data_IF_848874731174
#
_entry.id   IF_848874731174
#
_cell.length_a   1.000
_cell.length_b   1.000
_cell.length_c   1.000
_cell.angle_alpha   90.00
_cell.angle_beta   90.00
_cell.angle_gamma   90.00
#
_symmetry.space_group_name_H-M   'P 1'
#
loop_
_entity.id
_entity.type
_entity.pdbx_description
1 polymer ?
#
# COMPACT_ATOMS: atom_id res chain seq x y z
N UNK A 1 5.76 14.58 -7.95
CA UNK A 1 4.98 13.32 -7.94
C UNK A 1 5.71 11.75 -8.72
N UNK A 2 7.17 11.88 -9.00
CA UNK A 2 7.86 10.95 -9.51
C UNK A 2 8.19 9.91 -8.50
N UNK A 3 8.00 10.44 -6.85
CA UNK A 3 8.21 9.56 -5.87
C UNK A 3 7.12 8.23 -5.47
N UNK A 4 5.83 8.76 -6.22
CA UNK A 4 4.25 7.69 -6.11
C UNK A 4 4.51 6.62 -6.91
N UNK A 5 5.12 7.48 -8.16
CA UNK A 5 5.10 6.14 -9.76
C UNK A 5 6.26 5.38 -9.19
N UNK A 6 7.68 5.72 -8.73
CA UNK A 6 8.34 4.61 -8.52
C UNK A 6 8.02 3.28 -7.79
N UNK A 7 6.84 3.93 -6.47
CA UNK A 7 6.29 2.99 -5.64
C UNK A 7 5.70 2.39 -6.06
N UNK A 8 5.02 2.84 -7.46
CA UNK A 8 3.31 2.03 -7.88
C UNK A 8 4.29 0.74 -8.35
N UNK A 9 5.19 1.41 -9.25
CA UNK A 9 6.09 0.34 -10.08
C UNK A 9 5.97 -1.18 -9.39
N UNK A 10 6.31 -1.15 -8.13
CA UNK A 10 6.10 -2.90 -7.26
C UNK A 10 4.51 -3.50 -7.37
N UNK A 11 3.73 -2.61 -7.55
CA UNK A 11 2.36 -3.23 -7.43
C UNK A 11 1.40 -3.65 -9.06
N UNK A 12 2.17 -3.31 -10.19
CA UNK A 12 2.24 -3.36 -11.65
C UNK A 12 1.74 -4.81 -11.80
N UNK A 13 1.74 -5.91 -10.98
CA UNK A 13 1.37 -7.40 -11.37
C UNK A 13 0.15 -7.77 -10.57
N UNK A 14 -0.51 -6.91 -10.08
CA UNK A 14 -1.73 -7.09 -9.96
C UNK A 14 -2.68 -6.88 -10.26
N UNK A 15 -3.35 -7.04 -11.90
CA UNK A 15 -4.24 -6.76 -12.28
C UNK A 15 -4.90 -5.31 -11.92
N UNK A 16 -4.70 -4.44 -11.53
CA UNK A 16 -5.84 -3.28 -11.29
C UNK A 16 -5.17 -2.10 -12.10
N UNK A 17 -5.65 -1.02 -12.32
CA UNK A 17 -5.92 -0.20 -12.99
C UNK A 17 -4.59 0.90 -12.09
N UNK A 18 -3.69 0.74 -13.25
CA UNK A 18 -2.60 2.32 -12.64
C UNK A 18 -2.75 3.50 -12.17
N UNK A 19 -3.43 4.13 -13.16
CA UNK A 19 -4.14 5.17 -12.68
C UNK A 19 -5.00 5.51 -11.44
N UNK A 20 -5.55 4.44 -10.82
CA UNK A 20 -6.38 3.78 -9.60
C UNK A 20 -4.99 3.87 -8.41
N UNK A 21 -4.02 3.18 -8.51
CA UNK A 21 -3.28 2.94 -7.61
C UNK A 21 -2.21 4.41 -7.83
N UNK A 22 -2.42 5.04 -8.51
CA UNK A 22 -1.77 6.59 -9.00
C UNK A 22 -2.20 7.05 -8.17
N UNK A 23 -3.77 7.38 -7.75
CA UNK A 23 -4.17 8.32 -6.76
C UNK A 23 -4.30 7.96 -5.75
N UNK A 24 -4.48 6.62 -5.20
CA UNK A 24 -4.56 6.07 -3.96
C UNK A 24 -2.89 6.78 -3.63
N UNK A 25 -2.13 6.50 -4.16
CA UNK A 25 -0.39 6.86 -4.02
C UNK A 25 -0.26 8.40 -3.74
N UNK A 26 -1.07 8.88 -4.62
CA UNK A 26 -1.20 10.45 -3.89
C UNK A 26 -1.97 10.98 -3.06
N UNK A 27 -2.84 10.09 -2.54
CA UNK A 27 -3.61 10.23 -0.90
C UNK A 27 -2.25 10.23 -0.06
N UNK A 28 -2.21 8.68 -0.25
CA UNK A 28 -0.61 8.59 0.68
C UNK A 28 0.32 9.43 0.93
N UNK A 29 0.64 10.14 -0.28
CA UNK A 29 1.75 11.43 -0.55
C UNK A 29 1.27 12.42 0.50
N UNK A 30 0.12 12.80 0.18
CA UNK A 30 -0.60 14.27 0.83
C UNK A 30 -0.96 13.72 2.51
N UNK A 31 -1.38 12.90 3.14
CA UNK A 31 -1.36 12.22 4.21
C UNK A 31 0.08 12.44 4.78
N UNK A 32 1.19 11.83 4.20
CA UNK A 32 2.68 11.87 4.44
C UNK A 32 3.02 13.35 4.74
N UNK A 33 2.62 14.58 3.84
CA UNK A 33 2.97 15.56 3.87
C UNK A 33 2.44 16.28 5.14
N UNK A 34 1.00 15.76 5.36
CA UNK A 34 0.41 16.13 6.65
C UNK A 34 1.01 16.00 8.10
N UNK A 35 1.43 14.91 7.87
CA UNK A 35 1.66 14.32 9.31
C UNK A 35 3.15 14.14 9.70
N UNK A 36 4.45 14.59 8.90
CA UNK A 36 5.50 14.51 8.60
C UNK A 36 6.25 16.10 10.01
N UNK A 37 6.76 15.51 10.64
CA UNK A 37 7.58 16.49 11.92
C UNK A 37 8.80 16.54 11.37
N UNK A 38 9.45 17.87 10.74
CA UNK A 38 10.26 18.87 11.10
C UNK A 38 11.23 18.28 11.83
N UNK A 39 11.12 18.05 13.28
CA UNK A 39 12.07 17.80 14.00
C UNK A 39 12.73 16.89 14.19
N UNK A 40 12.36 15.40 12.90
CA UNK A 40 12.57 14.22 13.12
C UNK A 40 14.09 14.41 12.06
N UNK A 41 15.11 13.82 12.31
CA UNK A 41 16.52 14.20 11.48
C UNK A 41 16.48 12.97 10.59
N UNK A 42 15.18 12.91 9.79
CA UNK A 42 15.04 11.80 8.11
C UNK A 42 14.80 12.59 7.01
N UNK A 43 14.86 12.02 5.91
CA UNK A 43 14.45 12.53 5.17
C UNK A 43 13.00 12.21 4.70
N UNK A 44 12.36 13.15 4.04
CA UNK A 44 10.94 12.93 4.12
C UNK A 44 10.79 11.63 3.56
N UNK A 45 11.17 11.56 2.23
CA UNK A 45 11.00 10.15 1.51
C UNK A 45 10.75 8.84 2.41
N UNK A 46 11.86 8.74 3.51
CA UNK A 46 11.87 7.82 4.69
C UNK A 46 9.95 7.67 5.26
N UNK A 47 9.66 9.08 5.43
CA UNK A 47 8.26 8.71 5.91
C UNK A 47 6.95 8.52 5.08
N UNK A 48 7.77 9.00 3.54
CA UNK A 48 6.43 9.12 2.75
C UNK A 48 6.07 7.42 1.95
N UNK A 49 7.34 6.93 1.82
CA UNK A 49 6.94 5.45 0.94
C UNK A 49 6.37 4.76 1.57
N UNK A 50 6.94 4.27 3.50
CA UNK A 50 5.92 3.43 3.80
C UNK A 50 4.60 3.86 4.23
N UNK A 51 3.90 5.19 3.86
CA UNK A 51 2.52 5.31 4.45
C UNK A 51 1.90 5.29 2.79
N UNK A 52 3.03 5.87 1.73
CA UNK A 52 1.92 5.27 0.59
C UNK A 52 2.24 3.88 0.35
N UNK A 53 2.76 2.95 0.56
CA UNK A 53 2.97 1.52 0.45
C UNK A 53 1.79 1.19 1.06
N UNK A 54 0.90 1.71 2.48
CA UNK A 54 0.31 1.25 3.49
C UNK A 54 -1.13 1.63 2.89
N UNK A 55 -1.25 3.01 2.37
CA UNK A 55 -2.52 3.41 1.49
C UNK A 55 -3.11 2.20 0.41
N UNK A 56 -1.74 2.10 -0.73
CA UNK A 56 -1.93 1.24 -1.80
C UNK A 56 -2.22 -0.12 -1.08
N UNK A 57 -1.87 -0.69 -0.99
CA UNK A 57 -2.35 -1.85 0.51
C UNK A 57 -3.53 -1.98 0.66
N UNK A 58 -4.37 -0.95 1.47
CA UNK A 58 -5.25 -0.89 1.92
C UNK A 58 -6.23 -0.91 0.95
N UNK A 59 -5.89 -0.10 -0.17
CA UNK A 59 -7.02 -0.15 -1.60
C UNK A 59 -7.14 -1.26 -1.97
N UNK A 60 -6.35 -1.85 -2.60
CA UNK A 60 -6.01 -3.24 -3.01
C UNK A 60 -6.76 -4.50 -2.14
N UNK A 61 -6.81 -4.77 -0.84
CA UNK A 61 -7.55 -5.59 -0.42
C UNK A 61 -9.36 -5.19 0.33
N UNK A 62 -9.57 -3.70 0.18
CA UNK A 62 -10.55 -3.81 0.11
C UNK A 62 -11.56 -3.37 -1.26
N UNK A 63 -10.70 -2.90 -2.24
CA UNK A 63 -11.12 -3.48 -3.70
C UNK A 63 -11.33 -5.04 -4.16
N UNK A 64 -11.06 -5.72 -3.16
CA UNK A 64 -11.19 -7.04 -3.62
C UNK A 64 -12.79 -7.59 -4.07
N UNK A 65 -13.01 -8.04 -5.01
CA UNK A 65 -15.25 -8.40 -5.65
C UNK A 65 -15.72 -9.06 -4.55
N UNK A 66 -14.92 -10.03 -3.96
CA UNK A 66 -15.34 -10.79 -3.34
C UNK A 66 -14.61 -10.38 -1.61
N UNK A 67 -15.56 -9.92 -0.79
CA UNK A 67 -15.61 -9.29 -0.10
C UNK A 67 -15.84 -10.55 1.08
N UNK A 68 -14.24 -10.97 2.01
CA UNK A 68 -13.73 -11.90 2.77
C UNK A 68 -13.79 -11.25 4.04
N UNK A 69 -13.96 -11.72 5.30
CA UNK A 69 -13.59 -11.35 6.58
C UNK A 69 -12.31 -11.28 6.85
N UNK A 70 -11.94 -10.58 7.87
CA UNK A 70 -10.06 -10.13 7.80
C UNK A 70 -9.62 -11.53 8.61
N UNK A 71 -10.40 -12.41 9.59
CA UNK A 71 -10.48 -13.52 9.85
C UNK A 71 -9.49 -14.90 9.18
N UNK A 72 -10.94 -14.76 8.43
CA UNK A 72 -10.62 -16.37 7.36
C UNK A 72 -9.78 -16.00 6.25
N UNK A 73 -9.56 -14.53 5.78
CA UNK A 73 -8.17 -14.20 4.82
C UNK A 73 -7.00 -14.21 5.84
N UNK A 74 -6.79 -14.42 6.93
CA UNK A 74 -5.62 -14.48 7.76
C UNK A 74 -5.03 -16.14 8.29
N UNK A 75 -6.51 -16.90 8.18
CA UNK A 75 -6.38 -18.54 8.46
C UNK A 75 -5.68 -18.77 7.32
N UNK A 76 -6.65 -18.78 5.94
CA UNK A 76 -6.00 -18.78 4.63
C UNK A 76 -4.53 -18.73 4.34
N UNK A 77 -4.51 -17.90 4.82
CA UNK A 77 -2.56 -17.01 4.12
C UNK A 77 -2.10 -18.03 5.17
N UNK A 78 -2.03 -18.47 6.44
CA UNK A 78 -1.37 -19.40 6.95
C UNK A 78 -1.69 -20.91 6.83
N UNK A 79 -2.89 -20.97 6.66
CA UNK A 79 -2.88 -22.47 5.85
C UNK A 79 -2.31 -22.97 4.47
N UNK A 80 -1.57 -21.78 3.80
CA UNK A 80 -1.27 -22.20 2.28
C UNK A 80 0.58 -22.25 2.81
N UNK A 81 0.78 -20.97 3.97
CA UNK A 81 2.42 -21.04 4.50
C UNK A 81 2.66 -22.22 4.62
N UNK A 82 1.70 -23.19 5.69
CA UNK A 82 2.29 -24.34 6.16
C UNK A 82 2.24 -25.43 4.99
N UNK A 83 0.90 -25.63 4.01
CA UNK A 83 1.49 -26.65 2.72
C UNK A 83 2.58 -26.11 1.84
N UNK A 84 3.15 -24.65 1.82
CA UNK A 84 4.09 -24.95 1.14
C UNK A 84 5.82 -24.63 2.04
N UNK A 85 5.72 -25.08 3.17
CA UNK A 85 6.46 -25.76 4.01
C UNK A 85 7.06 -27.05 3.82
#
# INVERSE_FOLDING_TARGET
LRLVLSVIQRFNNRGECVDDLFQVGCIGLMKAIDNFDLSQNVKFSTYAVPMIIGEIRRYLRDNNPIRVSRSLRDIAYKALQVRDS
#
